data_IF_914259179261
#
_entry.id   IF_914259179261
#
_cell.length_a   1.000
_cell.length_b   1.000
_cell.length_c   1.000
_cell.angle_alpha   90.00
_cell.angle_beta   90.00
_cell.angle_gamma   90.00
#
_symmetry.space_group_name_H-M   'P 1'
#
loop_
_entity.id
_entity.type
_entity.pdbx_description
1 polymer ?
#
# COMPACT_ATOMS: atom_id res chain seq x y z
N UNK A 1 3.76 -9.53 -1.64
CA UNK A 1 3.84 -8.20 -2.40
C UNK A 1 5.20 -7.83 -2.68
N UNK A 2 5.91 -7.45 -2.01
CA UNK A 2 7.08 -6.87 -2.17
C UNK A 2 8.09 -8.08 -2.99
N UNK A 3 8.15 -9.28 -3.04
CA UNK A 3 9.12 -10.31 -3.21
C UNK A 3 8.75 -10.70 -4.85
N UNK A 4 7.22 -10.33 -4.95
CA UNK A 4 6.83 -10.93 -6.35
C UNK A 4 6.82 -9.58 -7.44
N UNK A 5 6.10 -8.18 -6.66
CA UNK A 5 6.09 -7.03 -7.52
C UNK A 5 6.95 -5.70 -7.37
N UNK A 6 7.59 -6.17 -6.00
CA UNK A 6 8.94 -5.49 -6.26
C UNK A 6 9.79 -4.67 -7.29
N UNK A 7 9.78 -3.41 -7.21
CA UNK A 7 11.29 -2.69 -7.93
C UNK A 7 12.26 -3.85 -7.37
N UNK A 8 13.83 -4.00 -8.17
CA UNK A 8 14.77 -4.89 -7.34
C UNK A 8 15.42 -3.50 -6.44
N UNK A 9 15.38 -2.52 -6.54
CA UNK A 9 15.64 -1.85 -5.47
C UNK A 9 15.04 -1.83 -4.21
N UNK A 10 13.65 -1.87 -4.16
CA UNK A 10 12.61 -2.27 -3.18
C UNK A 10 12.82 -3.34 -2.47
N UNK A 11 13.34 -4.62 -3.15
CA UNK A 11 13.39 -6.26 -3.10
C UNK A 11 14.96 -6.21 -2.05
N UNK A 12 15.60 -5.36 -3.03
CA UNK A 12 17.25 -5.43 -2.05
C UNK A 12 17.05 -4.37 -1.09
N UNK A 13 16.62 -3.46 -1.21
CA UNK A 13 16.23 -2.49 0.72
C UNK A 13 15.75 -3.31 1.34
N UNK A 14 14.09 -3.90 0.83
CA UNK A 14 13.54 -4.13 2.22
C UNK A 14 13.46 -5.57 2.54
N UNK A 15 13.54 -6.65 1.42
CA UNK A 15 13.69 -7.61 2.24
C UNK A 15 14.47 -8.10 3.24
N UNK A 16 15.83 -8.22 3.48
CA UNK A 16 17.30 -8.64 4.34
C UNK A 16 16.09 -7.24 5.32
N UNK A 17 15.85 -6.43 5.72
CA UNK A 17 15.16 -5.54 6.80
C UNK A 17 13.93 -6.61 7.51
N UNK A 18 13.43 -6.81 6.61
CA UNK A 18 11.79 -7.39 6.80
C UNK A 18 12.38 -8.87 7.61
N UNK A 19 13.57 -9.67 6.97
CA UNK A 19 13.93 -11.08 7.75
C UNK A 19 14.48 -10.76 9.16
N UNK A 20 15.18 -9.58 9.42
CA UNK A 20 15.70 -9.27 10.38
C UNK A 20 14.73 -8.85 11.47
N UNK A 21 13.42 -8.47 10.90
CA UNK A 21 12.03 -7.77 11.52
C UNK A 21 12.81 -6.08 12.19
N UNK A 22 13.69 -5.54 11.35
CA UNK A 22 13.72 -3.91 11.36
C UNK A 22 12.88 -3.17 10.71
N UNK A 23 12.11 -3.62 9.35
CA UNK A 23 10.97 -3.77 9.12
C UNK A 23 9.77 -4.34 9.23
N UNK A 24 9.03 -3.72 9.93
CA UNK A 24 7.57 -4.55 10.32
C UNK A 24 6.72 -3.91 9.26
N UNK A 25 5.97 -4.73 8.28
CA UNK A 25 4.96 -4.77 7.43
C UNK A 25 3.46 -4.75 7.65
N UNK A 26 2.71 -3.85 7.58
CA UNK A 26 1.42 -4.23 6.96
C UNK A 26 0.94 -4.11 6.39
N UNK A 27 -0.71 -4.78 5.72
CA UNK A 27 -1.42 -4.58 4.81
C UNK A 27 -2.59 -3.64 4.71
N UNK A 28 -2.77 -2.90 4.07
CA UNK A 28 -4.21 -1.72 3.98
C UNK A 28 -4.84 -2.07 2.68
N UNK A 29 -6.13 -2.40 2.85
CA UNK A 29 -6.90 -3.14 1.55
C UNK A 29 -8.44 -1.72 2.28
N UNK A 30 -9.07 -2.38 3.99
CA UNK A 30 -10.37 -2.12 4.10
C UNK A 30 -10.65 -0.26 4.09
N UNK A 31 -12.18 -0.22 4.00
CA UNK A 31 -12.02 1.18 4.25
C UNK A 31 -13.26 1.04 5.43
N UNK A 32 -13.99 2.10 6.15
CA UNK A 32 -14.82 2.19 6.91
C UNK A 32 -15.87 1.71 6.39
N UNK A 33 -16.86 1.71 5.30
CA UNK A 33 -17.87 1.38 4.21
C UNK A 33 -17.26 0.43 3.41
N UNK A 34 -16.21 -0.37 3.05
CA UNK A 34 -16.02 -1.39 1.82
C UNK A 34 -14.92 -2.10 2.81
N UNK A 35 -15.58 -2.94 2.93
CA UNK A 35 -14.33 -4.55 3.00
C UNK A 35 -14.25 -5.13 2.46
N UNK A 36 -15.45 -6.82 1.89
CA UNK A 36 -15.08 -6.86 0.68
C UNK A 36 -15.40 -6.80 -0.69
N UNK A 37 -15.74 -5.60 -0.94
CA UNK A 37 -15.73 -4.52 -1.96
C UNK A 37 -14.54 -3.83 -2.46
N UNK A 38 -13.86 -4.59 -2.35
CA UNK A 38 -12.39 -3.83 -2.52
C UNK A 38 -11.94 -3.04 -3.90
N UNK A 39 -12.89 -3.44 -4.82
CA UNK A 39 -13.15 -2.70 -6.10
C UNK A 39 -13.94 -1.79 -6.14
N UNK A 40 -14.35 -1.63 -4.97
CA UNK A 40 -14.88 0.12 -4.75
C UNK A 40 -14.43 1.19 -3.75
N UNK A 41 -13.08 0.87 -3.22
CA UNK A 41 -12.46 1.50 -2.29
C UNK A 41 -12.24 2.94 -2.74
N UNK A 42 -12.10 4.10 -1.53
CA UNK A 42 -12.81 5.70 -2.03
C UNK A 42 -10.95 6.04 -1.88
N UNK A 43 -10.02 5.55 -1.24
CA UNK A 43 -8.71 5.91 -1.26
C UNK A 43 -8.05 6.14 -2.13
N UNK A 44 -7.33 7.53 -2.42
CA UNK A 44 -6.80 8.13 -3.58
C UNK A 44 -5.26 8.28 -3.39
N UNK A 45 -4.72 7.84 -4.17
CA UNK A 45 -3.37 8.64 -4.78
C UNK A 45 -3.30 9.38 -6.43
N UNK A 46 -2.97 10.61 -6.11
CA UNK A 46 -3.18 11.67 -6.88
C UNK A 46 -1.24 12.06 -7.28
N UNK A 47 -1.01 11.74 -8.34
CA UNK A 47 0.68 12.03 -9.04
C UNK A 47 0.83 13.27 -9.03
N UNK A 48 2.14 13.93 -8.12
CA UNK A 48 2.68 14.99 -8.42
C UNK A 48 3.14 15.31 -9.09
N UNK A 49 3.43 14.66 -10.47
CA UNK A 49 4.69 14.73 -11.77
C UNK A 49 5.37 14.95 -11.75
N UNK A 50 5.98 14.15 -10.18
CA UNK A 50 7.98 14.35 -9.73
C UNK A 50 8.02 12.97 -9.31
N UNK A 51 7.57 12.26 -9.85
CA UNK A 51 7.30 10.59 -9.28
C UNK A 51 6.77 10.27 -7.99
N UNK A 52 6.36 11.40 -7.15
CA UNK A 52 5.63 11.16 -6.26
C UNK A 52 4.14 11.45 -6.27
N UNK A 53 3.70 10.68 -5.28
CA UNK A 53 2.06 10.52 -5.09
C UNK A 53 1.70 11.39 -3.46
N UNK A 54 0.46 12.08 -3.56
CA UNK A 54 -0.08 12.84 -2.74
C UNK A 54 -1.41 11.32 -2.25
N UNK A 55 -1.43 10.83 -1.05
CA UNK A 55 -2.52 9.53 -0.82
C UNK A 55 -3.75 10.95 0.31
N UNK A 56 -4.86 10.28 -0.18
CA UNK A 56 -5.41 10.76 0.51
C UNK A 56 -7.14 10.03 0.89
N UNK A 57 -7.44 9.82 2.08
CA UNK A 57 -8.71 8.70 2.17
C UNK A 57 -8.22 8.12 3.97
N UNK A 58 -9.34 7.32 4.28
CA UNK A 58 -9.59 6.86 5.44
C UNK A 58 -9.04 5.13 4.78
N UNK A 59 -8.47 4.66 5.59
CA UNK A 59 -8.37 3.29 6.01
C UNK A 59 -8.54 2.60 6.91
N UNK A 60 -9.17 1.16 7.15
CA UNK A 60 -9.50 0.58 8.36
C UNK A 60 -9.11 -0.85 8.67
N UNK A 61 -9.27 -1.08 9.80
CA UNK A 61 -8.77 -2.47 10.14
C UNK A 61 -7.39 -3.00 9.19
N UNK A 62 -6.57 -1.91 10.31
CA UNK A 62 -4.86 -2.58 9.49
C UNK A 62 -4.03 -3.34 11.02
N UNK A 63 -3.96 -4.40 11.02
CA UNK A 63 -3.16 -4.74 11.62
C UNK A 63 -2.06 -4.55 11.86
N UNK A 64 -1.50 -5.03 13.04
CA UNK A 64 0.44 -4.37 13.03
C UNK A 64 0.27 -2.34 12.85
N UNK A 65 -0.96 -1.69 12.41
CA UNK A 65 -1.00 -0.66 11.86
C UNK A 65 -0.11 0.38 12.59
N UNK A 66 -0.30 0.22 14.08
CA UNK A 66 0.39 1.39 14.91
C UNK A 66 1.93 1.09 15.11
N UNK A 67 2.23 -0.23 14.83
CA UNK A 67 3.78 -0.23 14.87
C UNK A 67 4.71 -0.99 13.79
N UNK A 68 3.78 -0.62 12.81
CA UNK A 68 4.45 -0.89 11.22
C UNK A 68 5.13 0.03 10.64
N UNK A 69 6.36 -0.19 10.29
CA UNK A 69 7.56 0.60 9.75
C UNK A 69 6.90 0.97 7.75
N UNK A 70 6.10 0.14 7.63
CA UNK A 70 5.88 0.04 6.08
C UNK A 70 4.45 -0.69 6.02
N UNK A 71 3.62 0.05 5.13
CA UNK A 71 2.25 -0.83 4.61
C UNK A 71 2.14 -0.47 3.26
N UNK A 72 1.87 -1.65 3.23
CA UNK A 72 1.12 -2.17 1.83
C UNK A 72 -0.17 -1.36 1.36
N UNK A 73 -0.31 -0.55 0.35
CA UNK A 73 -1.69 0.10 1.25
C UNK A 73 -2.63 -0.13 -0.44
N UNK A 74 -3.73 -0.41 -0.62
CA UNK A 74 -4.42 -0.38 -1.70
C UNK A 74 -4.78 0.74 -2.26
N UNK A 75 -4.63 1.99 -3.09
CA UNK A 75 -5.05 3.14 -3.42
C UNK A 75 -5.53 2.94 -4.91
N UNK A 76 -6.53 4.19 -5.33
CA UNK A 76 -6.68 4.44 -6.79
C UNK A 76 -6.24 5.48 -7.18
N UNK A 77 -5.77 5.10 -8.26
CA UNK A 77 -4.53 5.95 -9.03
C UNK A 77 -5.66 6.53 -10.64
N UNK A 78 -5.75 8.27 -10.80
CA UNK A 78 -5.86 8.10 -12.40
C UNK A 78 -5.60 8.27 -13.12
N UNK A 79 -4.42 6.75 -13.14
CA UNK A 79 -3.37 6.65 -14.39
C UNK A 79 -4.03 5.37 -15.17
N UNK A 80 -5.54 5.03 -14.76
CA UNK A 80 -6.17 4.02 -15.53
C UNK A 80 -5.63 3.00 -15.36
N UNK A 81 -5.99 1.94 -14.75
CA UNK A 81 -6.06 0.43 -15.01
C UNK A 81 -7.26 -0.24 -15.25
N UNK A 82 -7.24 -1.03 -16.63
CA UNK A 82 -8.51 -1.69 -16.40
C UNK A 82 -8.54 -2.59 -15.09
N UNK A 83 -9.95 -2.56 -15.18
CA UNK A 83 -10.35 -3.66 -13.67
C UNK A 83 -9.75 -5.56 -14.08
N UNK A 84 -9.07 -5.61 -13.41
CA UNK A 84 -8.41 -7.05 -13.76
C UNK A 84 -9.87 -8.24 -13.88
#
# INVERSE_FOLDING_TARGET
>A
MIRQHGTDAQKQYYLPRMATGETRGAFSMSEPELGSDVAAIRTRAKSNGDGTYTIDGQKMWLTNGGSSTLVATLVRTDEGADKP
#
